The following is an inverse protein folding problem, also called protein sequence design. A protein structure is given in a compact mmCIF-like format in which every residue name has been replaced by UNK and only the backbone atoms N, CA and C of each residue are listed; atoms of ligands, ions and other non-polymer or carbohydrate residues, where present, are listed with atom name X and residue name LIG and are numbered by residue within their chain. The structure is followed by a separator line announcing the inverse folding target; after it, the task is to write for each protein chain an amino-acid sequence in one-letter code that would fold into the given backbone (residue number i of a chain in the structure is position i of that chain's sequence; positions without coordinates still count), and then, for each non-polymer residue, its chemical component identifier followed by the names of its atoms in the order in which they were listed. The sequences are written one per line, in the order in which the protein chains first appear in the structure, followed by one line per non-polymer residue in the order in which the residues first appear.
data_IF_258294710779
#
_entry.id   IF_258294710779
#
_cell.length_a   1.000
_cell.length_b   1.000
_cell.length_c   1.000
_cell.angle_alpha   90.00
_cell.angle_beta   90.00
_cell.angle_gamma   90.00
#
_symmetry.space_group_name_H-M   'P 1'
#
loop_
_entity.id
_entity.type
_entity.pdbx_description
1 polymer ?
#
# COMPACT_ATOMS: atom_id res chain seq x y z
N UNK A 1 -58.10 50.25 35.29
CA UNK A 1 -58.16 49.72 34.29
C UNK A 1 -56.75 49.94 33.79
N UNK A 2 -56.49 48.60 33.33
CA UNK A 2 -55.65 48.16 32.81
C UNK A 2 -54.65 48.96 32.20
N UNK A 3 -53.15 49.23 32.44
CA UNK A 3 -52.08 48.23 31.79
C UNK A 3 -50.27 48.49 31.71
N UNK A 4 -49.36 47.42 32.04
CA UNK A 4 -48.39 47.34 31.93
C UNK A 4 -47.26 47.64 32.18
N UNK A 5 -46.36 47.39 33.20
CA UNK A 5 -44.83 47.38 33.43
C UNK A 5 -44.25 46.32 33.11
N UNK A 6 -43.37 46.64 32.09
CA UNK A 6 -42.27 45.34 31.67
C UNK A 6 -41.62 45.05 32.63
N UNK A 7 -41.36 43.86 33.18
CA UNK A 7 -40.47 42.85 33.87
C UNK A 7 -38.91 42.59 33.23
N UNK A 8 -37.59 43.40 33.10
CA UNK A 8 -36.87 42.78 32.69
C UNK A 8 -36.23 41.27 33.05
N UNK A 9 -36.53 40.11 33.38
CA UNK A 9 -35.40 39.43 33.34
C UNK A 9 -34.56 39.26 32.88
N UNK A 10 -33.37 39.26 33.99
CA UNK A 10 -32.15 38.85 33.65
C UNK A 10 -31.56 37.57 34.32
N UNK A 11 -31.79 36.61 33.33
CA UNK A 11 -31.26 35.12 33.19
C UNK A 11 -29.95 34.93 32.97
N UNK A 12 -29.30 35.13 34.08
CA UNK A 12 -28.10 34.35 34.58
C UNK A 12 -27.56 32.77 34.06
N UNK A 13 -26.87 32.91 33.09
CA UNK A 13 -26.66 31.61 32.74
C UNK A 13 -25.18 31.00 33.08
N UNK A 14 -25.05 30.38 34.10
CA UNK A 14 -23.89 29.47 34.13
C UNK A 14 -23.38 28.48 33.70
N UNK A 15 -22.33 29.32 32.90
CA UNK A 15 -21.69 28.35 32.25
C UNK A 15 -20.77 27.26 32.75
N UNK A 16 -20.92 26.42 33.28
CA UNK A 16 -20.14 24.74 33.54
C UNK A 16 -19.07 25.15 32.39
N UNK A 17 -18.25 25.63 32.46
CA UNK A 17 -16.52 25.08 31.54
C UNK A 17 -16.48 23.66 32.15
N UNK A 18 -17.01 22.76 31.23
CA UNK A 18 -16.53 21.54 30.75
C UNK A 18 -15.11 21.29 30.40
N UNK A 19 -14.13 21.17 31.46
CA UNK A 19 -12.80 21.14 30.98
C UNK A 19 -12.76 19.45 29.81
N UNK A 20 -12.86 20.13 28.37
CA UNK A 20 -12.45 18.94 27.66
C UNK A 20 -11.02 18.78 27.87
N UNK A 21 -10.97 17.70 28.69
CA UNK A 21 -9.16 17.09 28.71
C UNK A 21 -9.12 16.60 27.17
N UNK A 22 -8.35 17.64 26.67
CA UNK A 22 -7.65 17.04 25.11
C UNK A 22 -7.02 16.09 25.30
N UNK A 23 -7.80 14.53 24.28
CA UNK A 23 -7.08 13.43 24.38
C UNK A 23 -5.61 13.47 23.97
N UNK A 24 -4.83 13.83 24.61
CA UNK A 24 -3.44 14.23 23.79
C UNK A 24 -2.97 13.20 23.15
N UNK A 25 -3.39 13.48 21.69
CA UNK A 25 -2.90 12.26 20.90
C UNK A 25 -1.41 12.17 20.56
N UNK A 26 -1.00 11.45 21.22
CA UNK A 26 0.61 10.94 20.77
C UNK A 26 0.75 10.50 19.16
N UNK A 27 1.13 11.06 18.54
CA UNK A 27 1.69 10.48 16.90
C UNK A 27 2.87 10.05 17.11
N UNK A 28 3.69 8.73 17.19
CA UNK A 28 5.14 8.91 16.72
C UNK A 28 5.42 9.37 14.95
N UNK A 29 5.93 10.40 15.06
CA UNK A 29 5.75 11.05 13.60
C UNK A 29 7.24 9.94 13.18
N UNK A 30 7.27 9.23 12.27
CA UNK A 30 8.77 8.72 11.54
C UNK A 30 9.37 9.74 10.66
N UNK A 31 10.51 10.25 11.73
CA UNK A 31 11.58 10.66 10.91
C UNK A 31 12.85 9.87 11.05
N UNK A 32 13.61 10.42 9.94
CA UNK A 32 15.12 9.58 9.37
C UNK A 32 15.74 9.80 11.46
N UNK A 33 15.94 8.64 12.25
CA UNK A 33 17.12 8.99 12.81
C UNK A 33 16.15 8.63 14.39
N UNK A 34 14.74 8.62 14.36
CA UNK A 34 13.98 8.49 15.80
C UNK A 34 14.05 6.95 15.68
N UNK A 35 14.53 6.49 17.26
CA UNK A 35 14.35 5.01 17.39
C UNK A 35 12.77 4.32 17.11
N UNK A 36 12.72 3.50 16.83
CA UNK A 36 11.55 2.56 16.61
C UNK A 36 11.10 2.14 17.91
N UNK A 37 9.99 2.38 18.29
CA UNK A 37 8.90 2.21 19.61
C UNK A 37 9.62 0.50 20.23
N UNK A 38 9.36 0.27 21.17
CA UNK A 38 10.12 -1.03 21.31
C UNK A 38 8.38 -1.14 21.86
N UNK A 39 7.97 -2.83 21.25
CA UNK A 39 6.56 -3.08 21.39
C UNK A 39 6.54 -4.23 22.36
N UNK A 40 6.49 -4.77 23.09
CA UNK A 40 5.75 -6.31 23.66
C UNK A 40 4.85 -7.02 23.05
N UNK A 41 5.19 -8.27 22.59
CA UNK A 41 3.98 -9.16 21.80
C UNK A 41 3.87 -10.21 22.35
N UNK A 42 3.79 -10.94 23.70
CA UNK A 42 3.31 -12.10 23.92
C UNK A 42 2.46 -12.72 23.13
N UNK A 43 2.80 -14.58 23.42
CA UNK A 43 1.64 -15.46 23.30
C UNK A 43 0.38 -14.52 23.56
N UNK A 44 -0.52 -14.71 22.42
CA UNK A 44 -2.14 -15.03 23.22
C UNK A 44 -2.32 -15.77 23.89
N UNK A 45 -3.33 -15.24 25.15
CA UNK A 45 -4.22 -16.45 25.96
C UNK A 45 -5.00 -17.09 25.26
N UNK A 46 -4.96 -18.29 25.35
CA UNK A 46 -6.33 -19.39 24.68
C UNK A 46 -7.45 -20.09 26.48
N UNK A 47 -8.75 -18.95 26.04
CA UNK A 47 -9.44 -19.26 27.48
C UNK A 47 -9.79 -20.57 27.34
N UNK A 48 -9.95 -21.79 26.19
CA UNK A 48 -9.71 -22.47 26.35
C UNK A 48 -8.76 -24.13 26.20
N UNK A 49 -8.89 -25.21 26.28
CA UNK A 49 -7.55 -25.62 26.18
C UNK A 49 -7.22 -26.11 24.37
N UNK A 50 -8.11 -25.98 23.52
CA UNK A 50 -8.56 -26.52 22.15
C UNK A 50 -7.61 -26.01 21.11
N UNK A 51 -7.37 -27.18 20.86
CA UNK A 51 -5.73 -27.47 19.89
C UNK A 51 -6.48 -26.19 18.29
N UNK A 52 -7.57 -25.66 18.35
CA UNK A 52 -8.45 -25.25 17.57
C UNK A 52 -7.99 -23.40 18.00
N UNK A 53 -7.97 -23.18 19.49
CA UNK A 53 -7.95 -21.75 19.71
C UNK A 53 -6.41 -21.66 19.92
N UNK A 54 -5.62 -22.59 19.70
CA UNK A 54 -3.76 -22.87 20.33
C UNK A 54 -3.75 -22.26 18.27
N UNK A 55 -3.95 -22.83 17.71
CA UNK A 55 -3.50 -22.90 16.67
C UNK A 55 -3.54 -21.84 15.72
N UNK A 56 -5.41 -21.02 16.22
CA UNK A 56 -4.79 -19.95 15.34
C UNK A 56 -4.37 -18.78 16.53
N UNK A 57 -4.30 -18.39 17.62
CA UNK A 57 -3.38 -17.84 18.55
C UNK A 57 -2.06 -18.14 17.88
N UNK A 58 -1.51 -18.67 17.56
CA UNK A 58 -0.06 -19.20 17.17
C UNK A 58 -0.08 -18.14 15.75
N UNK A 59 -1.36 -18.55 15.44
CA UNK A 59 -1.33 -17.69 13.55
C UNK A 59 -1.18 -16.67 13.25
N UNK A 60 -2.13 -15.84 14.05
CA UNK A 60 -2.66 -14.59 14.04
C UNK A 60 -1.35 -13.68 14.61
N UNK A 61 -0.94 -14.12 16.02
CA UNK A 61 0.05 -13.68 16.36
C UNK A 61 1.75 -13.01 16.00
N UNK A 62 2.15 -14.79 14.94
CA UNK A 62 2.59 -14.84 13.98
C UNK A 62 2.35 -13.38 13.01
N UNK A 63 1.65 -13.29 12.38
CA UNK A 63 1.21 -12.38 11.01
C UNK A 63 1.55 -11.45 11.77
N UNK A 64 0.82 -10.80 13.04
CA UNK A 64 0.86 -9.24 13.75
C UNK A 64 2.60 -9.39 13.84
N UNK A 65 3.21 -10.45 14.15
CA UNK A 65 4.59 -10.06 14.30
C UNK A 65 5.50 -9.75 12.98
N UNK A 66 4.66 -10.42 12.35
CA UNK A 66 5.55 -10.04 10.81
C UNK A 66 5.28 -8.57 10.38
N UNK A 67 3.81 -8.24 10.66
CA UNK A 67 3.82 -7.13 9.99
C UNK A 67 3.80 -5.87 11.06
N UNK A 68 3.92 -5.69 11.78
CA UNK A 68 4.61 -4.76 13.01
C UNK A 68 6.14 -4.67 12.80
N UNK A 69 6.88 -6.05 12.30
CA UNK A 69 8.31 -5.70 11.97
C UNK A 69 8.37 -5.23 10.95
N UNK A 70 7.60 -5.24 9.90
CA UNK A 70 7.36 -4.70 8.46
C UNK A 70 7.61 -3.45 8.92
N UNK A 71 6.54 -2.65 9.21
CA UNK A 71 6.23 -1.45 9.19
C UNK A 71 7.41 -0.56 9.55
N UNK A 72 8.23 -1.08 10.30
CA UNK A 72 9.52 0.14 10.21
C UNK A 72 9.61 0.43 11.23
N UNK A 73 8.37 1.27 12.05
CA UNK A 73 7.85 1.94 13.23
C UNK A 73 8.00 1.21 14.57
N UNK A 74 7.74 -0.18 14.83
CA UNK A 74 8.30 -0.76 15.95
C UNK A 74 8.96 -1.45 15.82
N UNK A 75 9.81 -1.97 17.01
CA UNK A 75 10.93 -2.84 16.80
C UNK A 75 10.10 -4.09 18.18
N UNK A 76 10.10 -5.25 17.85
CA UNK A 76 9.44 -5.98 18.60
C UNK A 76 10.66 -6.53 19.60
N UNK A 77 10.34 -6.58 21.01
CA UNK A 77 11.01 -7.27 21.57
C UNK A 77 11.06 -8.71 21.92
N UNK A 78 12.91 -9.20 21.86
CA UNK A 78 12.59 -10.52 21.59
C UNK A 78 12.07 -11.44 22.75
N UNK A 79 11.57 -12.50 22.24
CA UNK A 79 10.82 -13.39 22.87
C UNK A 79 11.31 -13.88 24.20
N UNK A 80 12.82 -14.10 24.06
CA UNK A 80 13.75 -14.75 25.58
C UNK A 80 13.27 -13.54 26.96
N UNK A 81 13.54 -12.30 26.65
CA UNK A 81 12.96 -11.17 27.72
C UNK A 81 11.02 -11.39 28.46
N UNK A 82 10.60 -12.21 27.83
CA UNK A 82 9.48 -12.65 28.83
C UNK A 82 9.72 -14.27 29.43
N UNK A 83 10.26 -14.53 29.50
CA UNK A 83 11.09 -15.38 30.95
C UNK A 83 11.72 -15.05 32.29
N UNK A 84 12.19 -13.72 31.83
CA UNK A 84 12.50 -12.92 33.31
C UNK A 84 11.26 -12.25 33.86
N UNK A 85 10.26 -12.59 33.19
CA UNK A 85 8.70 -11.75 33.77
C UNK A 85 7.95 -12.80 34.28
N UNK A 86 6.91 -12.11 34.96
CA UNK A 86 5.71 -13.46 35.18
C UNK A 86 4.96 -13.59 33.93
N UNK A 87 4.46 -14.84 33.48
CA UNK A 87 3.61 -15.11 32.45
C UNK A 87 2.36 -14.07 32.42
N UNK A 88 1.88 -13.45 31.39
CA UNK A 88 1.05 -12.40 30.87
C UNK A 88 -0.68 -13.31 31.42
N UNK A 89 -0.80 -12.71 32.41
CA UNK A 89 -2.20 -12.37 32.64
C UNK A 89 -3.35 -11.33 32.09
N UNK A 90 -4.11 -11.58 30.91
CA UNK A 90 -4.94 -10.32 30.58
C UNK A 90 -5.76 -10.07 31.30
N UNK A 91 -6.34 -10.14 32.55
CA UNK A 91 -6.84 -9.86 33.62
C UNK A 91 -6.29 -8.98 34.66
N UNK A 92 -5.06 -9.43 34.71
CA UNK A 92 -4.74 -8.61 36.07
C UNK A 92 -2.95 -8.22 35.73
N UNK A 93 -2.70 -7.58 34.37
CA UNK A 93 -1.69 -7.03 33.70
C UNK A 93 -0.77 -6.49 34.68
N UNK A 94 0.64 -6.73 35.34
CA UNK A 94 1.76 -5.99 36.31
C UNK A 94 2.91 -5.34 35.09
N UNK A 95 2.29 -3.74 34.55
CA UNK A 95 3.35 -3.10 33.71
C UNK A 95 4.67 -3.30 34.35
N UNK A 96 4.51 -2.96 35.70
CA UNK A 96 6.04 -2.77 36.32
C UNK A 96 7.78 -3.82 35.51
N UNK A 97 6.83 -5.34 34.96
CA UNK A 97 7.62 -6.32 34.72
C UNK A 97 7.29 -5.83 32.90
N UNK A 98 6.68 -5.08 32.29
CA UNK A 98 7.31 -5.05 31.17
C UNK A 98 7.99 -3.55 30.33
N UNK A 99 7.67 -3.11 31.80
CA UNK A 99 8.88 -1.89 31.70
C UNK A 99 10.58 -2.47 32.37
N UNK A 100 10.52 -3.34 32.99
CA UNK A 100 11.81 -3.88 33.64
C UNK A 100 12.38 -4.65 32.11
N UNK A 101 11.72 -4.81 31.28
CA UNK A 101 12.26 -5.49 30.11
C UNK A 101 12.53 -4.18 28.85
N UNK A 102 12.15 -3.25 29.13
CA UNK A 102 12.60 -1.77 28.38
C UNK A 102 11.10 -1.74 27.15
N UNK A 103 9.52 -2.65 27.37
CA UNK A 103 8.98 -2.12 26.44
C UNK A 103 7.79 -1.15 26.92
N UNK A 104 7.90 -0.28 26.10
CA UNK A 104 7.29 0.92 26.04
C UNK A 104 5.60 0.75 25.46
N UNK A 105 5.19 0.29 24.69
CA UNK A 105 3.72 -0.64 24.39
C UNK A 105 3.79 -2.28 24.61
N UNK A 106 2.78 -2.47 25.37
CA UNK A 106 2.11 -3.68 25.07
C UNK A 106 1.32 -4.19 24.49
N UNK A 107 0.97 -5.60 23.29
CA UNK A 107 -0.22 -5.43 23.31
C UNK A 107 -0.56 -7.25 23.54
N UNK A 108 -1.87 -7.05 23.96
CA UNK A 108 -2.33 -8.35 24.58
C UNK A 108 -3.55 -8.87 23.83
N UNK A 109 -3.03 -10.20 23.49
CA UNK A 109 -4.40 -11.26 22.49
C UNK A 109 -5.05 -12.19 23.42
N UNK A 110 -6.31 -12.10 23.65
CA UNK A 110 -7.22 -13.30 24.31
C UNK A 110 -7.50 -14.11 22.83
N UNK A 111 -8.08 -15.48 22.87
CA UNK A 111 -8.59 -16.04 22.08
C UNK A 111 -9.47 -16.98 22.43
N UNK A 112 -11.28 -16.69 22.20
CA UNK A 112 -11.72 -17.69 22.54
C UNK A 112 -12.52 -18.15 21.53
N UNK A 113 -13.05 -19.66 21.67
CA UNK A 113 -14.13 -20.08 20.85
C UNK A 113 -15.86 -19.26 20.55
N UNK A 114 -16.10 -19.55 19.70
CA UNK A 114 -17.37 -19.19 18.63
C UNK A 114 -18.04 -20.09 18.57
N UNK A 115 -19.21 -20.35 17.81
CA UNK A 115 -20.48 -20.70 17.27
C UNK A 115 -19.67 -21.32 16.05
N UNK A 116 -19.49 -22.71 15.53
CA UNK A 116 -18.75 -23.51 14.92
C UNK A 116 -18.04 -23.82 14.55
N UNK A 117 -16.99 -23.40 13.43
CA UNK A 117 -15.60 -23.32 13.08
C UNK A 117 -14.62 -21.69 13.48
N UNK A 118 -15.52 -20.72 13.84
CA UNK A 118 -14.90 -19.54 14.54
C UNK A 118 -14.38 -19.62 15.45
N UNK A 119 -14.02 -18.47 15.92
CA UNK A 119 -12.67 -18.03 16.49
C UNK A 119 -13.07 -16.84 16.79
N UNK A 120 -13.08 -16.06 18.24
CA UNK A 120 -12.84 -14.77 18.43
C UNK A 120 -11.59 -14.47 19.05
N UNK A 121 -10.96 -13.20 18.33
CA UNK A 121 -9.74 -12.31 18.58
C UNK A 121 -10.22 -11.34 19.22
N UNK A 122 -9.60 -10.95 20.69
CA UNK A 122 -9.59 -9.81 20.73
C UNK A 122 -8.24 -9.33 21.57
N UNK A 123 -7.72 -8.12 21.06
CA UNK A 123 -6.77 -7.32 21.00
C UNK A 123 -6.40 -6.18 21.93
N UNK A 124 -5.74 -6.25 22.24
CA UNK A 124 -5.70 -4.94 23.43
C UNK A 124 -4.10 -4.48 23.73
N UNK A 125 -4.54 -2.93 23.57
CA UNK A 125 -3.48 -2.06 22.83
C UNK A 125 -3.18 -1.47 24.33
N UNK A 126 -1.81 -1.17 25.06
CA UNK A 126 -1.30 -0.72 26.44
C UNK A 126 -0.28 0.28 26.27
N UNK A 127 -0.17 1.66 27.02
CA UNK A 127 1.05 2.25 27.56
C UNK A 127 1.42 1.66 28.15
N UNK A 128 2.72 0.96 28.64
CA UNK A 128 3.36 -0.03 29.93
C UNK A 128 3.97 1.53 30.78
N UNK A 129 3.96 2.52 30.80
CA UNK A 129 4.88 2.94 31.66
C UNK A 129 3.74 3.93 32.20
N UNK A 130 2.43 4.49 31.81
CA UNK A 130 1.37 5.26 32.52
C UNK A 130 0.50 3.66 32.76
N UNK A 131 0.52 2.49 32.35
CA UNK A 131 -0.32 1.15 32.73
C UNK A 131 -1.68 1.39 31.79
N UNK A 132 -1.43 2.48 31.04
CA UNK A 132 -3.10 3.11 30.43
C UNK A 132 -3.58 2.15 29.15
N UNK A 133 -4.22 2.17 29.45
CA UNK A 133 -5.03 1.02 28.23
C UNK A 133 -5.49 2.19 27.11
N UNK A 134 -4.96 2.21 25.75
CA UNK A 134 -4.84 3.09 24.04
C UNK A 134 -6.28 2.89 23.79
N UNK A 135 -6.53 1.11 23.45
CA UNK A 135 -7.55 0.53 22.66
C UNK A 135 -7.59 -0.83 22.88
N UNK A 136 -8.29 -0.69 22.35
CA UNK A 136 -9.05 -2.63 21.72
C UNK A 136 -10.24 -3.07 20.93
N UNK A 137 -9.99 -3.95 20.24
CA UNK A 137 -10.45 -4.35 18.92
C UNK A 137 -11.18 -6.08 19.04
N UNK A 138 -11.51 -6.63 18.92
CA UNK A 138 -12.42 -7.55 18.91
C UNK A 138 -12.96 -8.25 17.03
N UNK A 139 -12.78 -9.40 16.89
CA UNK A 139 -12.50 -9.78 15.54
C UNK A 139 -13.10 -11.43 15.67
N UNK A 140 -14.19 -11.65 14.94
CA UNK A 140 -14.63 -13.02 14.75
C UNK A 140 -14.26 -13.83 13.31
N UNK A 141 -13.47 -14.36 13.37
CA UNK A 141 -12.61 -14.80 12.13
C UNK A 141 -12.93 -16.68 12.10
N UNK A 142 -13.04 -17.46 10.75
CA UNK A 142 -12.86 -18.40 10.73
C UNK A 142 -11.54 -18.89 9.83
N UNK A 143 -10.82 -19.86 9.84
CA UNK A 143 -9.98 -20.57 9.23
C UNK A 143 -8.81 -19.11 8.21
N UNK A 144 -8.95 -18.88 6.66
CA UNK A 144 -7.99 -18.32 6.27
C UNK A 144 -8.28 -16.73 6.73
N UNK A 145 -9.91 -16.16 7.38
CA UNK A 145 -10.12 -15.03 8.09
C UNK A 145 -9.02 -14.63 8.90
N UNK A 146 -8.27 -15.67 9.88
CA UNK A 146 -7.71 -15.25 10.67
C UNK A 146 -6.18 -14.15 10.53
N UNK A 147 -5.65 -14.76 9.53
CA UNK A 147 -4.92 -13.82 8.73
C UNK A 147 -5.49 -12.06 8.73
N UNK A 148 -6.04 -12.09 7.79
CA UNK A 148 -7.00 -10.91 7.59
C UNK A 148 -7.14 -10.03 9.16
N UNK A 149 -7.55 -10.64 10.32
CA UNK A 149 -7.88 -9.86 11.44
C UNK A 149 -6.40 -9.93 11.92
N UNK A 150 -5.22 -10.09 12.21
CA UNK A 150 -4.30 -10.22 12.61
C UNK A 150 -3.24 -8.89 11.33
N UNK A 151 -3.98 -8.58 10.17
CA UNK A 151 -3.46 -7.61 9.23
C UNK A 151 -4.40 -6.05 9.64
N UNK A 152 -6.09 -6.67 9.95
CA UNK A 152 -6.63 -5.28 10.21
C UNK A 152 -6.13 -4.81 11.76
N UNK A 153 -5.63 -5.65 12.74
CA UNK A 153 -5.62 -5.21 14.08
C UNK A 153 -3.78 -4.41 13.93
N UNK A 154 -3.18 -5.08 13.42
CA UNK A 154 -1.88 -4.36 12.87
C UNK A 154 -2.08 -3.11 11.85
N UNK A 155 -3.43 -3.07 11.10
CA UNK A 155 -3.49 -1.40 10.48
C UNK A 155 -4.31 -0.34 11.54
N UNK A 156 -5.33 -0.37 12.70
CA UNK A 156 -5.16 -0.40 13.32
C UNK A 156 -4.37 0.35 14.28
N UNK A 157 -3.36 -0.58 15.11
CA UNK A 157 -1.93 -0.38 15.97
C UNK A 157 -1.10 1.29 14.99
N UNK A 158 -0.79 0.67 13.90
CA UNK A 158 0.19 1.63 13.56
C UNK A 158 -1.09 3.20 12.59
N UNK A 159 -2.22 3.22 13.21
CA UNK A 159 -3.26 4.21 13.11
C UNK A 159 -3.27 5.01 14.18
N UNK A 160 -3.24 4.22 15.00
CA UNK A 160 -3.63 4.79 16.32
C UNK A 160 -1.96 5.91 17.02
N UNK A 161 -0.65 4.43 17.03
CA UNK A 161 0.12 5.10 17.35
C UNK A 161 0.89 6.11 16.70
N UNK A 162 0.99 5.85 15.24
CA UNK A 162 2.22 6.39 14.50
C UNK A 162 1.24 7.89 13.34
N UNK A 163 0.05 7.79 12.88
CA UNK A 163 -0.68 8.38 12.63
C UNK A 163 -0.56 8.30 10.75
N UNK A 164 0.70 6.75 10.81
CA UNK A 164 0.70 6.86 9.35
C UNK A 164 -0.09 5.68 8.80
N UNK A 165 -0.62 6.04 6.96
CA UNK A 165 -1.07 5.48 6.45
C UNK A 165 -0.92 3.58 6.25
N UNK A 166 -1.22 2.95 7.07
CA UNK A 166 -1.49 1.67 7.22
C UNK A 166 -1.23 0.51 5.85
N UNK A 167 -1.05 -0.44 5.66
CA UNK A 167 -0.53 -1.44 4.27
C UNK A 167 -1.22 -2.51 4.88
N UNK A 168 -1.29 -3.21 5.82
CA UNK A 168 -1.12 -4.66 5.86
C UNK A 168 -2.48 -5.43 5.17
N UNK A 169 -3.60 -4.46 5.15
CA UNK A 169 -4.65 -4.99 3.81
C UNK A 169 -4.82 -4.48 2.79
N UNK A 170 -3.75 -3.97 2.44
CA UNK A 170 -3.55 -4.13 1.43
C UNK A 170 -3.20 -5.06 0.25
N UNK A 171 -3.50 -5.07 -1.05
CA UNK A 171 -3.14 -5.43 -2.29
C UNK A 171 -2.04 -5.56 -3.12
N UNK A 172 -1.89 -6.60 -4.18
CA UNK A 172 -0.80 -6.10 -4.93
C UNK A 172 -0.94 -7.03 -6.22
N UNK A 173 -1.92 -5.82 -7.29
CA UNK A 173 -1.86 -7.20 -8.86
C UNK A 173 -0.73 -7.32 -9.58
N UNK A 174 -1.08 -8.38 -10.00
CA UNK A 174 0.30 -8.17 -10.85
C UNK A 174 -0.03 -9.40 -12.18
N UNK A 175 1.05 -9.73 -13.15
CA UNK A 175 0.88 -10.60 -14.15
C UNK A 175 1.10 -12.18 -13.84
N UNK A 176 0.32 -13.12 -14.04
CA UNK A 176 1.25 -14.42 -14.62
C UNK A 176 1.34 -15.37 -15.40
N UNK A 177 1.53 -16.27 -15.74
CA UNK A 177 1.48 -16.72 -16.81
C UNK A 177 1.35 -18.57 -16.65
N UNK A 178 1.47 -18.79 -15.23
CA UNK A 178 1.42 -20.28 -14.10
C UNK A 178 0.49 -21.30 -14.69
N UNK A 179 -0.77 -20.64 -15.24
CA UNK A 179 -1.93 -21.25 -15.59
C UNK A 179 -2.04 -21.13 -17.44
N UNK A 180 -1.17 -20.99 -18.07
CA UNK A 180 -0.60 -21.37 -19.06
C UNK A 180 -0.88 -20.02 -20.52
N UNK A 181 -1.27 -19.01 -19.82
CA UNK A 181 -1.51 -17.58 -20.86
C UNK A 181 -1.15 -16.22 -19.47
N UNK A 182 -0.50 -15.48 -20.12
CA UNK A 182 -0.90 -14.21 -19.09
C UNK A 182 -2.25 -13.63 -18.41
N UNK A 183 -1.73 -13.57 -17.46
CA UNK A 183 -3.33 -13.25 -16.86
C UNK A 183 -3.79 -12.17 -15.95
N UNK A 184 -4.08 -11.73 -15.07
CA UNK A 184 -4.08 -10.45 -14.07
C UNK A 184 -4.16 -11.43 -12.46
N UNK A 185 -3.23 -11.66 -11.37
CA UNK A 185 -3.54 -12.22 -9.91
C UNK A 185 -3.30 -10.97 -9.00
N UNK A 186 -4.11 -11.41 -7.67
CA UNK A 186 -3.78 -10.85 -7.03
C UNK A 186 -3.44 -11.47 -5.68
N UNK A 187 -3.03 -10.63 -4.60
CA UNK A 187 -2.03 -11.21 -3.93
C UNK A 187 -1.76 -10.33 -2.23
N UNK A 188 -2.15 -10.36 -1.30
CA UNK A 188 -1.70 -9.67 -0.03
C UNK A 188 -0.39 -9.33 0.05
N UNK A 189 -0.11 -8.17 0.38
CA UNK A 189 1.14 -7.28 0.63
C UNK A 189 2.36 -7.85 0.50
N UNK A 190 1.99 -9.13 1.40
CA UNK A 190 2.97 -10.31 1.98
C UNK A 190 3.32 -11.25 1.27
N UNK A 191 2.66 -11.35 -0.05
CA UNK A 191 2.78 -12.26 -1.27
C UNK A 191 1.83 -13.89 -0.92
N UNK A 192 0.88 -13.87 0.05
CA UNK A 192 0.00 -14.98 0.45
C UNK A 192 -1.38 -14.42 -0.12
N UNK A 193 -1.55 -15.24 0.18
CA UNK A 193 -3.41 -15.14 -0.57
C UNK A 193 -3.97 -15.24 -1.74
N UNK A 194 -2.86 -15.80 -3.26
CA UNK A 194 -2.80 -15.39 -4.23
C UNK A 194 -4.18 -15.73 -5.20
N UNK A 195 -4.85 -15.31 -5.57
CA UNK A 195 -5.60 -15.57 -6.74
C UNK A 195 -5.83 -14.63 -8.03
N UNK A 196 -6.21 -15.71 -9.20
CA UNK A 196 -6.62 -15.07 -10.00
C UNK A 196 -7.67 -14.41 -10.45
N UNK A 197 -7.47 -13.45 -11.40
CA UNK A 197 -8.58 -12.18 -11.35
C UNK A 197 -9.39 -12.26 -12.81
N UNK A 198 -8.65 -12.83 -13.83
CA UNK A 198 -9.04 -13.02 -15.17
C UNK A 198 -8.78 -14.40 -15.43
N UNK A 199 -10.03 -15.03 -16.24
CA UNK A 199 -9.80 -16.40 -16.92
C UNK A 199 -9.88 -16.53 -18.20
N UNK A 200 -9.94 -15.83 -18.76
CA UNK A 200 -10.04 -15.63 -20.36
C UNK A 200 -9.71 -16.20 -21.33
N UNK A 201 -8.22 -16.53 -21.09
CA UNK A 201 -7.09 -17.30 -21.85
C UNK A 201 -6.32 -16.22 -22.93
N UNK A 202 -7.06 -15.23 -22.91
CA UNK A 202 -5.78 -14.14 -23.42
C UNK A 202 -5.33 -13.60 -22.83
N UNK A 203 -4.34 -12.60 -23.27
CA UNK A 203 -2.91 -12.00 -22.23
C UNK A 203 -3.88 -10.65 -21.70
N UNK A 204 -3.59 -10.63 -20.66
CA UNK A 204 -4.17 -9.49 -19.66
C UNK A 204 -2.70 -8.79 -19.13
N UNK A 205 -2.69 -7.68 -19.03
CA UNK A 205 -1.06 -6.86 -18.83
C UNK A 205 -1.91 -5.46 -18.05
N UNK A 206 -0.52 -5.49 -17.83
CA UNK A 206 -0.24 -3.90 -16.76
C UNK A 206 -1.80 -3.52 -15.81
N UNK A 207 -1.98 -3.80 -14.91
CA UNK A 207 -2.87 -3.71 -13.89
C UNK A 207 -2.72 -2.55 -13.24
N UNK A 208 -3.24 -1.66 -13.01
CA UNK A 208 -3.57 -0.42 -12.40
C UNK A 208 -4.49 -0.40 -11.24
N UNK A 209 -4.46 -0.25 -10.38
CA UNK A 209 -5.36 -0.03 -9.82
C UNK A 209 -6.00 1.74 -8.95
N UNK A 210 -8.02 1.31 -9.15
CA UNK A 210 -8.01 2.67 -8.49
C UNK A 210 -7.98 2.73 -7.08
N UNK A 211 -7.86 4.18 -6.72
CA UNK A 211 -7.77 4.49 -5.30
C UNK A 211 -8.65 4.15 -4.46
N UNK A 212 -9.85 3.80 -4.89
CA UNK A 212 -10.50 3.06 -3.14
C UNK A 212 -10.62 1.38 -3.80
N UNK A 213 -10.08 1.05 -4.39
CA UNK A 213 -9.10 -0.71 -4.50
C UNK A 213 -10.11 -1.43 -5.12
N UNK A 214 -11.56 -0.81 -5.53
CA UNK A 214 -12.21 -1.52 -6.44
C UNK A 214 -12.46 -1.77 -7.66
N UNK A 215 -11.26 -1.52 -8.34
CA UNK A 215 -11.39 -1.38 -9.59
C UNK A 215 -10.22 -1.41 -10.23
N UNK A 216 -9.87 -2.07 -11.43
CA UNK A 216 -8.73 -2.51 -11.82
C UNK A 216 -8.80 -2.08 -13.11
N UNK A 217 -7.91 -1.28 -13.71
CA UNK A 217 -7.37 -0.47 -15.10
C UNK A 217 -6.88 -1.74 -15.92
N UNK A 218 -6.96 -2.01 -16.77
CA UNK A 218 -5.39 -3.12 -17.50
C UNK A 218 -5.98 -3.18 -19.36
N UNK A 219 -4.56 -3.78 -19.45
CA UNK A 219 -4.54 -3.89 -21.23
C UNK A 219 -5.13 -5.05 -21.33
N UNK A 220 -6.18 -5.34 -22.36
CA UNK A 220 -6.69 -6.84 -23.29
C UNK A 220 -6.31 -7.31 -24.58
N UNK A 221 -6.13 -8.31 -24.71
CA UNK A 221 -5.69 -8.65 -26.11
C UNK A 221 -6.89 -9.24 -26.72
N UNK A 222 -7.99 -8.92 -26.57
CA UNK A 222 -9.48 -9.57 -26.25
C UNK A 222 -10.18 -9.27 -27.74
N UNK A 223 -9.50 -8.25 -28.07
CA UNK A 223 -10.40 -8.12 -29.28
C UNK A 223 -9.21 -8.14 -30.63
N UNK A 224 -7.97 -9.14 -30.73
CA UNK A 224 -6.71 -8.93 -31.73
C UNK A 224 -5.97 -7.83 -30.90
N UNK A 225 -6.18 -6.32 -30.46
CA UNK A 225 -5.70 -5.00 -30.46
C UNK A 225 -5.71 -5.30 -28.97
N UNK A 226 -4.10 -4.44 -28.53
CA UNK A 226 -4.53 -4.05 -27.01
C UNK A 226 -5.52 -2.65 -26.87
N UNK A 227 -7.05 -2.98 -26.28
CA UNK A 227 -7.37 -2.56 -25.44
C UNK A 227 -7.33 -2.50 -24.40
N UNK A 228 -8.31 -1.16 -23.36
CA UNK A 228 -7.69 -0.82 -22.39
C UNK A 228 -9.08 -1.09 -21.79
N UNK A 229 -9.24 -2.09 -20.74
CA UNK A 229 -10.58 -2.05 -19.59
C UNK A 229 -10.26 -1.87 -18.64
N UNK A 230 -11.53 -1.96 -18.08
CA UNK A 230 -11.84 -1.26 -16.40
C UNK A 230 -12.81 -2.83 -15.75
N UNK A 231 -11.88 -3.33 -15.12
CA UNK A 231 -12.72 -4.48 -14.12
C UNK A 231 -13.42 -3.84 -12.66
N UNK A 232 -14.55 -4.08 -12.68
CA UNK A 232 -15.21 -3.74 -11.48
C UNK A 232 -15.26 -5.48 -10.26
N UNK A 233 -14.35 -5.32 -9.33
CA UNK A 233 -14.34 -6.31 -8.66
C UNK A 233 -14.98 -6.51 -7.64
N UNK A 234 -15.88 -5.46 -7.82
CA UNK A 234 -17.20 -6.22 -6.73
C UNK A 234 -18.37 -6.91 -7.23
N UNK A 235 -18.26 -5.93 -8.57
CA UNK A 235 -19.84 -6.56 -9.27
C UNK A 235 -19.15 -7.79 -10.43
N UNK A 236 -17.79 -7.56 -10.65
CA UNK A 236 -17.22 -8.61 -11.87
C UNK A 236 -17.41 -8.34 -13.22
N UNK A 237 -17.77 -7.27 -13.15
CA UNK A 237 -18.27 -6.55 -14.55
C UNK A 237 -16.74 -5.78 -15.30
N UNK A 238 -16.78 -6.28 -16.57
CA UNK A 238 -15.67 -5.86 -17.37
C UNK A 238 -16.62 -4.58 -18.32
N UNK A 239 -16.02 -3.35 -17.93
CA UNK A 239 -16.21 -2.28 -18.86
C UNK A 239 -15.05 -1.95 -19.96
N UNK A 240 -15.12 -1.51 -21.44
CA UNK A 240 -14.34 -0.80 -22.02
C UNK A 240 -13.98 0.55 -22.17
N UNK A 241 -12.97 0.83 -22.05
CA UNK A 241 -12.21 2.55 -22.25
C UNK A 241 -12.32 2.51 -23.10
N UNK A 242 -11.44 1.84 -24.19
CA UNK A 242 -10.71 2.13 -25.10
C UNK A 242 -10.25 0.68 -26.09
N UNK A 243 -11.02 0.70 -27.31
CA UNK A 243 -10.57 -0.42 -28.10
C UNK A 243 -9.98 -0.12 -29.54
N UNK A 244 -9.66 1.45 -29.62
CA UNK A 244 -9.36 1.37 -31.07
C UNK A 244 -7.96 1.67 -30.78
N UNK A 245 -7.12 1.16 -31.75
CA UNK A 245 -5.42 1.33 -31.45
C UNK A 245 -4.97 0.50 -30.49
N UNK A 246 -3.72 0.53 -30.12
CA UNK A 246 -3.08 0.35 -29.02
C UNK A 246 -3.27 0.72 -27.83
N UNK A 247 -3.54 0.48 -26.95
CA UNK A 247 -3.79 1.04 -25.37
C UNK A 247 -3.05 0.39 -24.17
N UNK A 248 -2.40 1.03 -23.66
CA UNK A 248 -1.73 0.53 -22.73
C UNK A 248 -1.34 1.42 -21.20
N UNK A 249 -0.47 0.67 -20.43
CA UNK A 249 -0.33 1.62 -19.01
C UNK A 249 -1.21 2.36 -18.25
N UNK A 250 -2.42 2.00 -17.95
CA UNK A 250 -3.25 2.45 -17.11
C UNK A 250 -2.56 2.85 -15.62
N UNK A 251 -3.11 4.25 -14.70
CA UNK A 251 -2.90 5.04 -14.21
C UNK A 251 -3.98 5.97 -13.62
N UNK A 252 -4.89 5.41 -13.09
CA UNK A 252 -5.46 6.50 -12.36
C UNK A 252 -4.99 7.29 -10.99
N UNK A 253 -5.59 8.36 -11.38
CA UNK A 253 -5.44 9.76 -10.39
C UNK A 253 -5.78 9.76 -8.99
N UNK A 254 -5.31 9.70 -7.96
CA UNK A 254 -5.00 9.54 -6.35
C UNK A 254 -6.44 9.74 -6.00
N UNK A 255 -6.92 11.27 -6.41
CA UNK A 255 -8.66 11.37 -5.99
C UNK A 255 -9.82 10.49 -7.26
N UNK A 256 -9.21 9.44 -8.16
CA UNK A 256 -10.05 8.32 -8.58
C UNK A 256 -11.14 9.31 -9.69
N UNK A 257 -11.13 10.67 -10.00
CA UNK A 257 -11.29 11.48 -10.76
C UNK A 257 -10.85 10.72 -12.56
N UNK A 258 -9.98 10.79 -12.67
CA UNK A 258 -9.03 10.12 -13.97
C UNK A 258 -8.33 9.12 -14.17
N UNK A 259 -7.87 8.90 -15.39
CA UNK A 259 -7.37 7.69 -15.83
C UNK A 259 -6.77 7.94 -16.78
N UNK A 260 -5.43 8.26 -16.42
CA UNK A 260 -4.15 8.23 -17.19
C UNK A 260 -3.88 7.10 -18.20
N UNK A 261 -3.92 7.21 -19.32
CA UNK A 261 -2.94 5.92 -20.01
C UNK A 261 -2.33 6.29 -21.59
N UNK A 262 -1.25 5.56 -21.88
CA UNK A 262 -0.66 5.18 -23.51
C UNK A 262 -2.17 5.04 -24.59
N UNK A 263 -1.87 5.87 -25.66
CA UNK A 263 -2.72 5.50 -26.93
C UNK A 263 -1.79 5.82 -27.74
N UNK A 264 -1.95 5.17 -28.97
CA UNK A 264 -1.70 4.98 -30.35
C UNK A 264 -2.55 5.53 -31.33
N UNK A 265 -3.61 5.84 -30.85
CA UNK A 265 -4.64 5.50 -31.89
C UNK A 265 -3.91 7.29 -32.49
N UNK A 266 -3.48 7.84 -32.48
CA UNK A 266 -2.98 9.24 -33.33
C UNK A 266 -1.38 8.64 -33.99
N UNK A 267 -1.37 7.86 -34.29
CA UNK A 267 0.19 7.13 -34.88
C UNK A 267 1.05 6.67 -34.26
N UNK A 268 1.68 7.49 -33.22
CA UNK A 268 2.89 7.51 -32.07
C UNK A 268 2.28 7.02 -31.12
N UNK A 269 3.14 6.81 -29.89
CA UNK A 269 2.23 6.36 -28.16
C UNK A 269 2.54 8.11 -27.99
N UNK A 270 0.91 8.25 -27.43
CA UNK A 270 1.14 9.52 -26.31
C UNK A 270 0.37 9.16 -25.22
N UNK A 271 0.09 10.23 -24.31
CA UNK A 271 -0.59 10.13 -23.28
C UNK A 271 -1.91 10.62 -23.52
N UNK A 272 -3.04 9.98 -23.11
CA UNK A 272 -4.52 10.28 -22.86
C UNK A 272 -5.02 10.19 -21.49
N UNK A 273 -6.02 11.19 -21.54
CA UNK A 273 -7.05 10.77 -20.01
C UNK A 273 -8.08 10.79 -19.96
N UNK A 274 -8.74 9.98 -19.39
CA UNK A 274 -10.03 9.71 -19.50
C UNK A 274 -10.39 9.98 -17.91
N UNK A 275 -11.80 10.09 -17.83
CA UNK A 275 -12.31 10.18 -16.64
C UNK A 275 -12.32 8.96 -15.57
N UNK A 276 -12.81 8.60 -14.64
CA UNK A 276 -12.47 7.34 -13.62
C UNK A 276 -13.26 6.27 -14.29
N UNK A 277 -14.51 6.53 -15.10
CA UNK A 277 -15.29 5.62 -15.47
C UNK A 277 -14.79 4.85 -17.03
N UNK A 278 -13.64 5.59 -17.42
CA UNK A 278 -13.59 5.27 -18.48
C UNK A 278 -14.09 5.93 -19.91
N UNK A 279 -14.14 7.36 -19.61
CA UNK A 279 -15.04 8.16 -20.53
C UNK A 279 -15.00 9.47 -20.81
N UNK A 280 -14.98 10.41 -21.65
CA UNK A 280 -14.69 11.72 -22.07
C UNK A 280 -13.14 11.64 -22.46
N UNK A 281 -12.17 10.28 -23.16
CA UNK A 281 -11.03 10.51 -23.26
C UNK A 281 -10.27 11.65 -24.17
N UNK A 282 -9.28 12.28 -23.68
CA UNK A 282 -8.39 13.32 -23.89
C UNK A 282 -7.19 13.28 -24.12
N UNK A 283 -6.35 13.42 -25.55
CA UNK A 283 -5.63 13.58 -25.44
C UNK A 283 -4.55 14.54 -24.81
N UNK A 284 -3.40 14.54 -24.25
CA UNK A 284 -2.13 15.07 -23.40
C UNK A 284 -1.10 15.75 -24.16
N UNK A 285 -0.74 14.88 -25.03
CA UNK A 285 0.51 14.93 -25.32
C UNK A 285 0.97 15.00 -26.90
N UNK A 286 1.40 15.94 -27.40
CA UNK A 286 1.27 16.41 -28.94
C UNK A 286 2.54 17.08 -29.77
N UNK A 287 3.31 15.66 -30.53
CA UNK A 287 4.43 15.35 -30.27
C UNK A 287 5.01 14.07 -31.53
N UNK A 288 5.91 14.42 -31.74
CA UNK A 288 6.60 13.02 -32.85
C UNK A 288 7.09 11.91 -31.87
N UNK A 289 7.23 12.09 -30.24
CA UNK A 289 8.27 11.41 -29.86
C UNK A 289 7.48 10.18 -29.35
N UNK A 290 7.99 9.06 -28.93
CA UNK A 290 7.14 8.31 -28.00
C UNK A 290 6.70 8.89 -26.59
N UNK A 291 5.76 8.55 -26.16
CA UNK A 291 5.54 9.28 -24.47
C UNK A 291 4.67 8.29 -24.04
N UNK A 292 5.26 7.69 -22.77
CA UNK A 292 4.72 6.87 -22.52
C UNK A 292 4.32 6.57 -20.75
N UNK A 293 3.98 5.09 -20.14
CA UNK A 293 4.07 5.01 -18.93
C UNK A 293 3.91 6.29 -17.49
N UNK A 294 2.19 6.71 -17.73
CA UNK A 294 1.68 8.07 -16.71
C UNK A 294 1.93 7.57 -16.06
N UNK A 295 1.97 8.31 -14.92
CA UNK A 295 2.51 7.83 -13.14
C UNK A 295 1.77 9.09 -12.49
N UNK A 296 0.56 9.43 -11.75
CA UNK A 296 0.07 10.32 -11.07
C UNK A 296 0.66 10.76 -9.43
N UNK A 297 0.99 12.43 -9.83
CA UNK A 297 1.26 12.65 -8.65
C UNK A 297 0.43 12.70 -7.29
N UNK A 298 0.72 12.38 -6.04
CA UNK A 298 -0.42 11.65 -4.97
C UNK A 298 -1.58 13.42 -4.68
N UNK A 299 -0.59 14.63 -5.56
CA UNK A 299 -1.81 15.34 -5.54
C UNK A 299 -2.89 15.72 -6.78
N UNK A 300 -2.43 14.47 -7.30
CA UNK A 300 -3.75 14.79 -9.02
C UNK A 300 -3.31 15.25 -9.70
N UNK A 301 -2.57 16.72 -9.63
CA UNK A 301 -2.12 18.17 -10.42
C UNK A 301 -1.35 17.59 -11.65
N UNK A 302 -0.01 16.85 -11.58
CA UNK A 302 0.75 16.66 -12.16
C UNK A 302 0.39 15.01 -12.35
N UNK A 303 1.28 14.66 -13.66
CA UNK A 303 1.62 13.22 -14.75
C UNK A 303 3.26 13.42 -14.43
N UNK A 304 3.84 11.88 -14.19
CA UNK A 304 5.52 11.70 -14.77
C UNK A 304 5.30 10.72 -15.91
N UNK A 305 5.79 10.84 -16.63
CA UNK A 305 6.11 9.85 -17.78
C UNK A 305 6.82 9.70 -18.54
N UNK A 306 7.32 8.64 -19.27
CA UNK A 306 8.77 8.68 -19.62
C UNK A 306 8.61 9.31 -21.32
N UNK A 307 9.54 9.67 -22.18
CA UNK A 307 9.31 10.40 -23.15
C UNK A 307 10.77 10.67 -23.44
N UNK A 308 10.89 10.09 -25.27
CA UNK A 308 12.51 9.66 -25.80
C UNK A 308 12.32 11.21 -27.07
N UNK A 309 11.76 12.13 -25.99
CA UNK A 309 11.61 13.56 -26.88
C UNK A 309 13.25 14.38 -27.05
N UNK A 310 14.42 13.63 -26.08
CA UNK A 310 15.70 14.25 -25.90
C UNK A 310 16.49 13.34 -26.58
N UNK A 311 15.84 12.15 -27.67
CA UNK A 311 16.90 11.06 -28.11
C UNK A 311 16.45 9.90 -27.80
N UNK A 312 16.56 9.83 -25.91
CA UNK A 312 16.00 8.67 -25.74
C UNK A 312 15.23 8.67 -24.47
N UNK A 313 14.53 7.46 -24.34
CA UNK A 313 13.40 7.50 -23.05
C UNK A 313 13.96 7.90 -21.78
N UNK A 314 13.72 9.31 -21.32
CA UNK A 314 13.83 9.88 -19.98
C UNK A 314 12.36 10.08 -19.29
N UNK A 315 12.61 10.64 -17.98
CA UNK A 315 11.37 10.84 -16.94
C UNK A 315 11.17 12.22 -17.20
N UNK A 316 10.01 12.72 -17.38
CA UNK A 316 9.32 14.21 -17.37
C UNK A 316 8.06 14.51 -16.95
N UNK A 317 7.74 15.30 -16.49
CA UNK A 317 6.62 15.69 -15.73
C UNK A 317 5.76 17.01 -16.08
N UNK A 318 4.56 16.46 -16.16
CA UNK A 318 3.66 17.62 -16.85
C UNK A 318 2.70 18.07 -15.65
N UNK A 319 2.06 19.17 -15.95
CA UNK A 319 0.63 19.20 -15.21
C UNK A 319 -0.69 18.20 -15.99
N UNK A 320 -1.83 17.86 -14.86
CA UNK A 320 -2.39 17.12 -15.34
C UNK A 320 -3.26 17.16 -16.97
N UNK A 321 -3.40 18.40 -17.07
CA UNK A 321 -3.74 18.95 -18.65
C UNK A 321 -2.60 19.25 -19.68
N UNK A 322 -1.46 18.74 -19.15
CA UNK A 322 -0.60 18.70 -20.41
C UNK A 322 0.48 19.88 -20.76
N UNK A 323 0.49 20.54 -19.66
CA UNK A 323 0.75 21.88 -19.76
C UNK A 323 2.27 21.82 -18.98
N UNK A 324 2.95 22.50 -19.16
CA UNK A 324 4.36 22.72 -18.46
C UNK A 324 5.26 21.35 -18.12
N UNK A 325 5.55 21.16 -19.35
CA UNK A 325 6.34 19.83 -19.27
C UNK A 325 7.67 20.09 -19.19
N UNK A 326 8.40 19.43 -17.88
CA UNK A 326 9.82 19.31 -17.96
C UNK A 326 10.67 18.26 -17.61
N UNK A 327 11.77 17.96 -18.13
CA UNK A 327 12.84 16.54 -17.79
C UNK A 327 13.04 16.92 -16.04
N UNK A 328 12.80 15.68 -15.89
CA UNK A 328 13.51 15.32 -14.20
C UNK A 328 14.84 14.22 -14.03
N UNK A 329 14.62 13.04 -14.76
CA UNK A 329 15.88 12.33 -14.76
C UNK A 329 17.32 12.87 -15.16
N UNK A 330 18.05 12.44 -14.85
CA UNK A 330 19.24 13.15 -15.66
C UNK A 330 20.62 11.87 -15.83
N UNK A 331 21.05 11.88 -16.31
CA UNK A 331 22.00 10.59 -16.32
C UNK A 331 21.70 9.45 -16.75
N UNK A 332 22.25 8.39 -17.25
CA UNK A 332 21.77 6.99 -18.03
C UNK A 332 20.98 7.30 -19.13
N UNK A 333 21.34 6.17 -19.79
CA UNK A 333 20.66 6.58 -21.72
C UNK A 333 19.70 6.21 -21.87
N UNK A 334 18.71 5.65 -20.62
CA UNK A 334 17.40 5.45 -21.02
C UNK A 334 16.65 5.19 -19.26
N UNK A 335 15.65 6.30 -19.34
CA UNK A 335 14.84 5.69 -18.00
C UNK A 335 13.72 5.55 -18.65
N UNK A 336 12.60 5.33 -17.86
CA UNK A 336 10.89 4.54 -18.03
C UNK A 336 10.41 4.15 -17.00
N UNK A 337 9.08 3.81 -17.33
CA UNK A 337 8.28 3.39 -15.70
C UNK A 337 8.40 3.90 -14.42
N UNK A 338 7.81 5.23 -14.52
CA UNK A 338 8.24 6.05 -13.41
C UNK A 338 6.97 5.83 -12.37
N UNK A 339 7.16 5.75 -11.10
CA UNK A 339 6.12 5.74 -10.34
C UNK A 339 6.52 6.79 -9.02
N UNK A 340 5.12 7.51 -8.97
CA UNK A 340 5.14 8.62 -7.59
C UNK A 340 5.10 8.01 -6.63
N UNK A 341 6.10 8.21 -5.35
CA UNK A 341 5.95 8.26 -4.40
C UNK A 341 4.48 8.67 -3.58
N UNK A 342 3.62 8.11 -2.90
CA UNK A 342 2.27 8.68 -1.79
C UNK A 342 3.27 9.89 -1.17
N UNK A 343 3.78 10.08 -0.52
CA UNK A 343 4.54 11.45 0.12
C UNK A 343 4.91 12.48 -1.26
N UNK A 344 5.13 12.18 -2.48
CA UNK A 344 4.83 13.48 -3.38
C UNK A 344 6.60 14.00 -3.83
N UNK A 345 7.38 13.67 -2.66
CA UNK A 345 8.67 14.01 -2.78
C UNK A 345 9.95 12.71 -3.37
N UNK A 346 9.16 12.19 -4.08
CA UNK A 346 9.79 10.64 -4.69
C UNK A 346 9.55 10.25 -6.37
N UNK A 347 10.45 10.02 -6.91
CA UNK A 347 9.75 8.70 -7.88
C UNK A 347 10.68 8.09 -8.20
N UNK A 348 10.34 6.96 -8.31
CA UNK A 348 11.25 5.25 -8.44
C UNK A 348 10.74 5.68 -9.96
N UNK A 349 12.15 5.14 -11.04
CA UNK A 349 11.77 4.51 -12.14
C UNK A 349 13.42 3.72 -12.10
N UNK A 350 12.45 3.20 -13.81
CA UNK A 350 13.95 1.77 -14.31
C UNK A 350 14.71 2.91 -15.25
N UNK A 351 16.09 2.53 -14.75
CA UNK A 351 17.38 2.90 -15.54
C UNK A 351 18.22 1.85 -16.16
N UNK A 352 18.20 1.76 -17.40
CA UNK A 352 19.31 1.17 -18.28
C UNK A 352 20.43 1.73 -18.14
N UNK A 353 21.51 0.76 -17.88
CA UNK A 353 22.87 1.34 -18.26
C UNK A 353 23.56 0.16 -17.95
N UNK A 354 24.66 -0.22 -19.35
CA UNK A 354 25.40 -1.10 -19.64
C UNK A 354 24.46 -2.20 -20.43
N UNK A 355 23.33 -2.15 -20.53
CA UNK A 355 22.14 -3.36 -20.96
C UNK A 355 21.40 -3.88 -19.25
N UNK A 356 22.04 -3.58 -18.18
CA UNK A 356 21.07 -3.79 -16.79
C UNK A 356 20.51 -2.77 -16.64
N UNK A 357 19.24 -3.37 -16.02
CA UNK A 357 18.01 -2.60 -16.00
C UNK A 357 17.67 -2.69 -14.35
N UNK A 358 17.91 -1.58 -13.44
CA UNK A 358 18.00 -1.40 -12.35
C UNK A 358 16.85 -0.36 -11.98
N UNK A 359 16.70 0.22 -10.48
CA UNK A 359 15.65 0.71 -9.85
C UNK A 359 16.83 2.26 -9.54
N UNK A 360 15.76 3.07 -9.68
CA UNK A 360 16.86 4.75 -9.02
C UNK A 360 15.30 5.25 -8.48
N UNK A 361 16.25 6.21 -7.78
CA UNK A 361 15.34 6.87 -6.95
C UNK A 361 15.66 8.19 -6.87
N UNK A 362 14.70 8.99 -7.49
CA UNK A 362 14.69 10.55 -7.82
C UNK A 362 14.36 11.12 -6.88
N UNK A 363 15.10 12.28 -5.66
CA UNK A 363 14.35 12.89 -5.06
C UNK A 363 13.71 14.37 -5.61
N UNK A 364 12.55 14.91 -5.47
CA UNK A 364 12.51 15.89 -6.34
C UNK A 364 12.39 17.24 -5.83
N UNK A 365 13.06 17.20 -4.69
CA UNK A 365 13.22 18.31 -3.80
C UNK A 365 14.83 18.58 -3.92
N UNK A 366 15.75 18.07 -4.44
CA UNK A 366 17.23 18.03 -4.04
C UNK A 366 17.93 17.57 -5.30
N UNK A 367 16.70 17.41 -6.13
CA UNK A 367 17.29 16.14 -7.66
C UNK A 367 18.42 15.33 -7.36
N UNK A 368 18.69 14.65 -6.08
CA UNK A 368 19.49 13.45 -5.67
C UNK A 368 18.50 12.26 -6.06
N UNK A 369 19.71 11.37 -6.96
CA UNK A 369 19.54 10.11 -7.54
C UNK A 369 19.71 9.04 -6.78
N UNK A 370 19.50 7.99 -6.16
CA UNK A 370 20.14 6.91 -5.98
C UNK A 370 19.81 5.60 -6.47
N UNK A 371 20.57 4.99 -6.66
CA UNK A 371 20.45 3.78 -7.33
C UNK A 371 20.20 2.81 -6.12
N UNK A 372 18.95 2.27 -6.25
CA UNK A 372 18.35 1.25 -5.21
C UNK A 372 18.35 -0.50 -5.39
N UNK A 373 18.86 -0.62 -6.71
CA UNK A 373 18.76 -2.28 -6.96
C UNK A 373 20.10 -2.38 -7.65
N UNK A 374 20.95 -3.54 -7.29
CA UNK A 374 22.42 -3.51 -7.79
C UNK A 374 22.68 -4.99 -7.91
N UNK A 375 22.23 -5.87 -8.78
CA UNK A 375 21.89 -7.54 -8.68
C UNK A 375 22.06 -8.05 -10.35
N UNK A 376 22.63 -7.36 -10.85
CA UNK A 376 22.88 -8.08 -11.92
C UNK A 376 21.71 -8.99 -12.92
N UNK A 377 20.54 -8.49 -12.73
CA UNK A 377 19.46 -8.83 -13.06
C UNK A 377 18.55 -7.60 -13.57
N UNK A 378 17.29 -8.04 -14.13
CA UNK A 378 16.63 -7.49 -14.95
C UNK A 378 15.61 -6.74 -14.14
N UNK A 379 15.65 -5.67 -13.56
CA UNK A 379 14.34 -5.06 -12.22
C UNK A 379 13.61 -3.91 -13.20
N UNK A 380 12.50 -3.84 -13.25
CA UNK A 380 11.34 -3.13 -13.32
C UNK A 380 10.24 -3.12 -13.00
N UNK A 381 9.38 -2.26 -13.75
CA UNK A 381 8.05 -1.72 -13.38
C UNK A 381 7.70 -1.75 -12.29
N UNK A 382 8.51 -0.84 -11.30
CA UNK A 382 8.21 -0.46 -9.65
C UNK A 382 7.12 0.14 -9.06
N UNK A 383 6.42 -0.02 -8.48
CA UNK A 383 5.06 0.63 -7.62
C UNK A 383 5.62 0.50 -6.38
N UNK A 384 5.25 1.73 -5.55
CA UNK A 384 5.12 2.19 -4.25
C UNK A 384 4.47 1.19 -3.35
N UNK A 385 4.48 1.65 -1.86
CA UNK A 385 3.40 1.12 -0.84
C UNK A 385 2.97 1.93 -1.01
N UNK A 386 1.55 2.32 -0.05
CA UNK A 386 0.86 3.68 0.41
C UNK A 386 1.09 4.43 1.03
N UNK A 387 2.31 3.77 1.97
CA UNK A 387 3.04 4.38 3.27
C UNK A 387 4.91 5.04 2.64
N UNK A 388 4.82 4.50 1.20
CA UNK A 388 5.87 5.26 0.61
C UNK A 388 7.25 4.80 1.22
N UNK A 389 6.74 3.47 1.81
CA UNK A 389 8.41 2.67 2.54
C UNK A 389 8.49 1.83 1.85
N UNK A 390 8.17 1.44 1.10
CA UNK A 390 8.50 -0.11 0.12
C UNK A 390 8.25 0.04 -0.99
N UNK A 391 8.79 -0.84 -1.99
CA UNK A 391 8.99 -0.67 -3.28
C UNK A 391 8.30 -2.20 -4.11
N UNK A 392 7.63 -2.66 -4.89
CA UNK A 392 7.69 -3.63 -5.33
C UNK A 392 8.03 -3.72 -6.77
N UNK A 393 8.48 -4.60 -7.22
CA UNK A 393 8.74 -4.74 -8.61
C UNK A 393 8.63 -6.19 -9.14
N UNK A 394 9.14 -6.13 -10.41
CA UNK A 394 9.65 -7.45 -11.41
C UNK A 394 11.00 -7.62 -11.48
N UNK A 395 11.27 -8.89 -11.09
CA UNK A 395 12.68 -9.40 -11.43
C UNK A 395 13.41 -10.72 -11.58
N UNK A 396 13.80 -10.94 -12.52
CA UNK A 396 14.97 -12.33 -12.85
C UNK A 396 15.48 -12.58 -12.28
N UNK A 397 15.84 -11.79 -11.33
CA UNK A 397 17.00 -12.16 -9.80
C UNK A 397 17.31 -13.69 -9.60
N UNK A 398 15.90 -14.71 -9.80
CA UNK A 398 16.45 -16.23 -9.37
C UNK A 398 15.74 -16.89 -10.59
N UNK A 399 16.13 -16.38 -11.62
CA UNK A 399 15.47 -17.23 -12.96
C UNK A 399 14.83 -16.31 -13.33
N UNK A 400 13.49 -17.31 -13.81
CA UNK A 400 11.88 -16.70 -13.95
C UNK A 400 11.84 -15.32 -13.61
N UNK A 401 11.11 -14.52 -14.15
CA UNK A 401 10.76 -13.17 -13.30
C UNK A 401 9.94 -13.39 -12.32
N UNK A 402 10.18 -13.07 -11.23
CA UNK A 402 9.06 -12.73 -9.68
C UNK A 402 8.44 -11.35 -9.87
N UNK A 403 7.72 -11.07 -8.89
CA UNK A 403 7.36 -10.04 -7.64
C UNK A 403 8.83 -10.04 -6.71
N UNK A 404 9.42 -9.04 -6.50
CA UNK A 404 9.96 -8.78 -5.60
C UNK A 404 9.72 -7.52 -4.86
N UNK A 405 10.19 -7.82 -3.61
CA UNK A 405 9.67 -6.47 -2.62
C UNK A 405 11.10 -5.67 -2.27
N UNK A 406 11.34 -4.08 -1.78
CA UNK A 406 12.39 -3.94 -1.31
C UNK A 406 11.90 -2.57 -0.50
N UNK A 407 12.74 -2.14 0.61
CA UNK A 407 12.52 -0.41 1.27
C UNK A 407 13.48 0.10 0.43
N UNK A 408 12.51 1.51 0.73
CA UNK A 408 12.75 2.78 -0.14
C UNK A 408 14.49 3.05 -0.13
N UNK A 409 14.86 2.51 0.85
CA UNK A 409 16.41 2.82 1.05
C UNK A 409 17.80 1.47 0.47
N UNK A 410 17.08 0.70 -0.39
CA UNK A 410 17.07 -1.01 -0.95
C UNK A 410 17.67 -1.64 0.32
N UNK A 411 17.51 -1.81 1.56
CA UNK A 411 17.47 -2.67 2.53
C UNK A 411 15.91 -3.73 2.03
N UNK A 412 16.74 -4.94 2.76
CA UNK A 412 15.35 -5.97 3.25
C UNK A 412 14.94 -6.16 2.02
N UNK A 413 15.94 -6.76 0.96
CA UNK A 413 15.15 -7.56 -0.49
C UNK A 413 14.50 -8.69 -0.13
N UNK A 414 13.12 -8.59 -0.58
CA UNK A 414 12.24 -9.93 -0.39
C UNK A 414 11.98 -10.57 -1.59
N UNK A 415 11.43 -11.78 -1.94
CA UNK A 415 11.02 -12.53 -3.03
C UNK A 415 9.76 -12.97 -2.47
N UNK A 416 8.36 -12.65 -3.31
CA UNK A 416 6.80 -12.79 -3.24
C UNK A 416 6.38 -14.12 -3.35
N UNK A 417 6.62 -14.07 -5.32
CA UNK A 417 6.23 -14.83 -5.86
C UNK A 417 7.41 -15.76 -6.14
N UNK A 418 6.79 -17.66 -6.55
CA UNK A 418 7.89 -18.51 -6.63
C UNK A 418 7.41 -19.25 -7.71
N UNK A 419 6.08 -19.60 -8.38
CA UNK A 419 5.35 -20.22 -9.22
C UNK A 419 4.88 -19.61 -10.89
N UNK A 420 5.51 -20.21 -11.86
CA UNK A 420 5.48 -19.54 -13.27
C UNK A 420 6.09 -18.08 -13.20
N UNK A 421 5.84 -17.02 -14.34
CA UNK A 421 6.44 -15.65 -14.37
C UNK A 421 5.92 -14.42 -14.23
N UNK A 422 6.12 -13.77 -12.97
CA UNK A 422 5.42 -13.17 -12.54
C UNK A 422 6.13 -11.76 -12.59
N UNK A 423 5.26 -10.47 -13.02
CA UNK A 423 5.48 -9.45 -14.00
C UNK A 423 4.68 -8.25 -13.97
N UNK A 424 4.87 -7.18 -13.51
CA UNK A 424 3.93 -5.96 -13.74
C UNK A 424 3.32 -5.72 -12.51
N UNK A 425 4.04 -5.52 -11.35
CA UNK A 425 3.14 -5.34 -10.31
C UNK A 425 2.69 -3.89 -10.16
N UNK A 426 1.17 -3.65 -9.32
CA UNK A 426 0.96 -2.43 -8.96
C UNK A 426 0.40 -2.55 -7.52
N UNK A 427 1.19 -1.99 -6.85
CA UNK A 427 0.67 -1.64 -4.90
C UNK A 427 -0.72 -1.28 -4.93
N UNK A 428 -2.06 -1.50 -4.73
CA UNK A 428 -3.15 -0.87 -4.17
C UNK A 428 -2.96 0.07 -2.94
N UNK A 429 -3.30 1.20 -3.40
CA UNK A 429 -3.54 2.37 -2.66
C UNK A 429 -4.10 2.33 -1.18
#
# INVERSE_FOLDING_TARGET
MKHKNIVFAVSFLLALASGLAGQQEFYITLKEGVPATSLALPNFATRSSSVKAKTAAAEIRQVLAADLNFSRIFQLLPEKYYDYIRPIDPSNIFFKDWESIQASILFVGEISEAAGDDVVFEGKLYDVKGGRFIFGKRYQSSGKLHRLAAHRIADEIVRNLSGGKPIFTSKIAFVSDRDGNDELYMMDYDGQGQTRLTFNKIRDYMPGWSPDTKKIAYTSYKNLTAGLYILDLEAGKVSPVSVRATNFSPSFSPDGKKLAFCSTMDGNSEIYVADGNGQNIKRLTFNKAIDTAPSWSPTSREIAFASDRSGTPQIYIMDAEGSNVRRVSFGGNYCDAPAWSPGGDRIVYVSRVENIFDLYVLNLRNNQIIKLTESNARNETPSWSPDGLHIVFASNLSGPSQVYQIDYDGANLRKLTSQGNNKLPDWSN
#
